data_IF_418560920927
#
_entry.id   IF_418560920927
#
_cell.length_a   1.000
_cell.length_b   1.000
_cell.length_c   1.000
_cell.angle_alpha   90.00
_cell.angle_beta   90.00
_cell.angle_gamma   90.00
#
_symmetry.space_group_name_H-M   'P 1'
#
loop_
_entity.id
_entity.type
_entity.pdbx_description
1 polymer ?
#
# COMPACT_ATOMS: atom_id res chain seq x y z
N UNK A 1 16.25 10.16 -28.26
CA UNK A 1 15.95 10.93 -27.25
C UNK A 1 14.62 9.95 -26.43
N UNK A 2 14.21 9.92 -25.54
CA UNK A 2 13.68 9.02 -24.34
C UNK A 2 12.15 9.94 -24.52
N UNK A 3 11.23 9.70 -24.27
CA UNK A 3 10.13 10.35 -24.00
C UNK A 3 9.80 10.88 -22.47
N UNK A 4 9.34 11.99 -22.16
CA UNK A 4 9.46 12.66 -20.28
C UNK A 4 8.40 13.28 -20.18
N UNK A 5 7.81 14.13 -20.94
CA UNK A 5 6.51 14.45 -20.81
C UNK A 5 5.23 13.55 -21.60
N UNK A 6 4.69 13.70 -20.57
CA UNK A 6 3.32 12.26 -21.18
C UNK A 6 1.69 13.42 -20.90
N UNK A 7 0.52 12.95 -21.61
CA UNK A 7 -0.80 13.73 -21.52
C UNK A 7 -1.73 12.65 -20.59
N UNK A 8 -2.30 13.44 -19.78
CA UNK A 8 -3.28 12.09 -19.24
C UNK A 8 -3.96 10.75 -19.69
N UNK A 9 -4.13 11.60 -20.79
CA UNK A 9 -5.21 10.26 -21.58
C UNK A 9 -3.86 9.25 -22.17
N UNK A 10 -2.14 9.05 -21.88
CA UNK A 10 -1.67 8.88 -22.14
C UNK A 10 -1.45 7.73 -21.00
N UNK A 11 -1.04 8.66 -19.79
CA UNK A 11 -0.85 7.85 -18.40
C UNK A 11 -2.08 7.02 -18.27
N UNK A 12 -3.35 7.00 -19.10
CA UNK A 12 -4.29 6.45 -18.35
C UNK A 12 -4.61 5.39 -19.69
N UNK A 13 -4.35 5.36 -20.33
CA UNK A 13 -3.76 3.95 -21.64
C UNK A 13 -3.45 3.14 -21.41
N UNK A 14 -4.46 1.86 -21.34
CA UNK A 14 -4.67 0.34 -21.21
C UNK A 14 -3.89 -0.25 -22.65
N UNK A 15 -3.34 -1.34 -22.26
CA UNK A 15 -2.51 -2.18 -23.30
C UNK A 15 -3.85 -2.98 -23.88
N UNK A 16 -3.54 -3.20 -25.38
CA UNK A 16 -4.88 -4.38 -26.06
C UNK A 16 -4.90 -5.69 -25.76
N UNK A 17 -5.45 -5.68 -24.19
CA UNK A 17 -6.02 -7.09 -23.52
C UNK A 17 -6.61 -7.88 -24.87
N UNK A 18 -5.96 -9.20 -24.75
CA UNK A 18 -6.67 -10.69 -25.59
C UNK A 18 -7.61 -10.83 -25.19
N UNK A 19 -7.70 -10.99 -23.40
CA UNK A 19 -8.71 -10.78 -22.56
C UNK A 19 -8.99 -10.39 -21.35
N UNK A 20 -9.66 -9.76 -20.76
CA UNK A 20 -10.23 -9.44 -19.51
C UNK A 20 -9.73 -10.44 -18.15
N UNK A 21 -9.72 -9.81 -17.25
CA UNK A 21 -9.32 -10.37 -15.94
C UNK A 21 -10.78 -10.08 -14.92
N UNK A 22 -11.66 -11.27 -14.85
CA UNK A 22 -12.79 -12.02 -14.13
C UNK A 22 -12.28 -12.52 -12.73
N UNK A 23 -13.20 -11.93 -11.71
CA UNK A 23 -13.43 -12.57 -9.74
C UNK A 23 -14.58 -13.05 -10.17
N UNK A 24 -14.72 -14.07 -10.33
CA UNK A 24 -16.32 -14.79 -10.24
C UNK A 24 -17.05 -13.77 -11.74
N UNK A 25 -17.96 -13.31 -10.32
CA UNK A 25 -18.84 -12.19 -11.97
C UNK A 25 -18.06 -11.01 -11.59
N UNK A 26 -17.51 -10.44 -11.39
CA UNK A 26 -16.72 -9.04 -11.47
C UNK A 26 -15.62 -9.02 -12.46
N UNK A 27 -15.95 -8.02 -13.59
CA UNK A 27 -14.74 -7.86 -14.22
C UNK A 27 -13.85 -6.86 -13.57
N UNK A 28 -12.61 -7.57 -13.30
CA UNK A 28 -11.24 -6.86 -13.09
C UNK A 28 -10.81 -5.61 -14.19
N UNK A 29 -9.89 -4.87 -13.59
CA UNK A 29 -9.10 -3.83 -14.12
C UNK A 29 -8.08 -5.45 -14.53
N UNK A 30 -7.24 -4.88 -15.41
CA UNK A 30 -6.22 -5.67 -16.32
C UNK A 30 -6.69 -6.38 -17.11
N UNK A 31 -5.71 -7.32 -17.59
CA UNK A 31 -6.35 -8.64 -18.59
C UNK A 31 -4.84 -9.14 -19.26
N UNK A 32 -5.41 -10.26 -19.92
CA UNK A 32 -4.20 -10.96 -20.27
C UNK A 32 -3.52 -10.25 -21.73
N UNK A 33 -2.33 -10.55 -21.94
CA UNK A 33 -1.82 -10.51 -23.42
C UNK A 33 -0.69 -12.56 -23.25
N UNK A 34 -0.71 -12.87 -24.97
CA UNK A 34 0.46 -14.14 -24.38
C UNK A 34 -0.40 -15.35 -23.15
N UNK A 35 -1.28 -15.01 -22.93
CA UNK A 35 -1.71 -15.70 -21.42
C UNK A 35 -1.01 -15.25 -20.13
N UNK A 36 -0.06 -14.10 -20.06
CA UNK A 36 0.50 -13.31 -18.91
C UNK A 36 -0.70 -12.36 -18.87
N UNK A 37 -0.79 -12.26 -17.20
CA UNK A 37 -1.51 -10.95 -16.53
C UNK A 37 -0.76 -9.94 -17.14
N UNK A 38 -1.25 -8.88 -17.53
CA UNK A 38 -0.62 -7.10 -17.22
C UNK A 38 -1.58 -6.15 -16.73
N UNK A 39 -0.79 -5.50 -15.88
CA UNK A 39 -1.62 -4.39 -15.23
C UNK A 39 -2.58 -3.32 -15.86
N UNK A 40 -3.43 -2.65 -15.54
CA UNK A 40 -3.86 -1.66 -16.20
C UNK A 40 -3.21 -0.40 -16.67
N UNK A 41 -3.60 0.39 -17.50
CA UNK A 41 -2.99 1.79 -17.35
C UNK A 41 -1.57 1.60 -17.58
N UNK A 42 -1.18 0.68 -18.59
CA UNK A 42 -0.07 -0.04 -18.25
C UNK A 42 1.44 0.68 -19.70
N UNK A 43 0.05 0.68 -20.66
CA UNK A 43 0.86 1.41 -22.15
C UNK A 43 2.14 2.27 -21.86
N UNK A 44 1.23 3.16 -21.37
CA UNK A 44 2.69 4.30 -21.38
C UNK A 44 3.46 4.68 -19.76
N UNK A 45 1.92 4.42 -18.95
CA UNK A 45 2.54 4.51 -17.52
C UNK A 45 3.92 4.17 -17.13
N UNK A 46 3.87 2.45 -17.82
CA UNK A 46 5.61 1.41 -17.48
C UNK A 46 6.85 2.49 -17.86
N UNK A 47 6.82 2.47 -19.41
CA UNK A 47 7.63 3.15 -19.96
C UNK A 47 8.31 4.83 -19.36
N UNK A 48 7.16 5.37 -18.91
CA UNK A 48 6.86 6.61 -18.76
C UNK A 48 7.88 6.83 -16.78
N UNK A 49 7.75 5.78 -16.05
CA UNK A 49 8.20 5.57 -14.75
C UNK A 49 9.89 5.21 -15.26
N UNK A 50 9.88 4.22 -16.33
CA UNK A 50 11.28 3.95 -16.64
C UNK A 50 12.26 4.87 -17.09
N UNK A 51 11.45 5.69 -17.76
CA UNK A 51 12.26 6.99 -18.02
C UNK A 51 13.03 7.93 -16.99
N UNK A 52 11.67 8.39 -16.22
CA UNK A 52 12.03 9.28 -15.23
C UNK A 52 12.89 8.34 -13.95
N UNK A 53 12.87 7.29 -13.80
CA UNK A 53 13.74 6.50 -12.81
C UNK A 53 15.22 6.80 -13.39
N UNK A 54 15.51 6.67 -14.71
CA UNK A 54 16.88 5.96 -15.70
C UNK A 54 17.55 7.77 -15.29
N UNK A 55 16.53 8.81 -15.56
CA UNK A 55 17.35 10.00 -15.47
C UNK A 55 17.57 10.26 -14.09
N UNK A 56 16.86 9.96 -13.19
CA UNK A 56 17.36 10.41 -11.25
C UNK A 56 19.16 9.38 -11.26
N UNK A 57 18.88 8.24 -12.14
CA UNK A 57 20.02 7.35 -11.85
C UNK A 57 21.28 8.13 -12.46
N UNK A 58 20.89 8.85 -13.90
CA UNK A 58 22.21 9.66 -14.76
C UNK A 58 22.40 10.59 -14.02
N UNK A 59 21.25 11.50 -13.14
CA UNK A 59 21.87 12.01 -12.30
C UNK A 59 22.37 12.45 -11.28
N UNK A 60 22.77 10.67 -10.81
CA UNK A 60 23.06 10.54 -9.73
C UNK A 60 22.25 10.26 -8.59
N UNK A 61 21.22 10.62 -8.64
CA UNK A 61 20.63 10.47 -7.42
C UNK A 61 20.05 9.43 -6.82
N UNK A 62 20.00 9.18 -5.25
CA UNK A 62 19.73 8.09 -4.66
C UNK A 62 17.93 7.50 -4.66
N UNK A 63 17.31 6.55 -5.18
CA UNK A 63 16.18 6.00 -4.88
C UNK A 63 15.87 6.14 -3.30
N UNK A 64 14.93 6.89 -2.62
CA UNK A 64 14.15 5.88 -1.81
C UNK A 64 13.58 4.77 -1.38
N UNK A 65 14.16 4.12 -0.59
CA UNK A 65 13.72 2.40 -0.34
C UNK A 65 13.85 2.20 0.99
N UNK A 66 12.46 1.04 1.57
CA UNK A 66 12.92 0.57 1.93
C UNK A 66 13.48 -0.79 2.97
N UNK A 67 14.70 -1.26 3.35
CA UNK A 67 15.14 -2.53 3.50
C UNK A 67 14.16 -3.24 4.42
N UNK A 68 14.36 -4.77 3.42
CA UNK A 68 13.72 -5.31 4.15
C UNK A 68 13.49 -5.91 5.75
N UNK A 69 14.53 -5.29 6.18
CA UNK A 69 14.84 -5.61 7.69
C UNK A 69 13.33 -4.29 8.56
N UNK A 70 13.35 -3.48 8.04
CA UNK A 70 12.23 -2.48 8.68
C UNK A 70 10.93 -2.67 7.85
N UNK A 71 10.61 -3.86 7.35
CA UNK A 71 9.07 -4.59 7.20
C UNK A 71 8.65 -5.32 8.13
N UNK A 72 7.84 -4.96 9.29
CA UNK A 72 7.08 -6.29 10.08
C UNK A 72 6.43 -7.17 9.27
N UNK A 73 6.93 -8.56 9.50
CA UNK A 73 6.02 -9.83 8.62
C UNK A 73 5.02 -10.02 9.25
N UNK A 74 3.75 -10.00 8.24
CA UNK A 74 2.34 -10.26 8.23
C UNK A 74 2.04 -10.81 9.53
N UNK A 75 1.09 -10.68 10.37
CA UNK A 75 0.28 -10.46 11.21
C UNK A 75 -1.22 -11.00 11.28
N UNK A 76 -1.85 -12.23 11.33
CA UNK A 76 -1.50 -13.72 11.65
C UNK A 76 -0.48 -13.88 10.67
N UNK A 77 0.35 -14.63 11.05
CA UNK A 77 1.62 -15.51 10.11
C UNK A 77 0.76 -16.48 9.44
N UNK A 78 1.04 -17.17 8.15
CA UNK A 78 0.48 -18.01 7.28
C UNK A 78 -0.05 -19.25 8.29
N UNK A 79 1.07 -19.25 9.07
CA UNK A 79 0.33 -21.28 9.84
C UNK A 79 -0.34 -20.35 10.95
N UNK A 80 -0.06 -19.37 11.77
CA UNK A 80 -1.32 -18.76 12.98
C UNK A 80 -2.54 -18.47 11.97
N UNK A 81 -2.96 -18.15 10.33
CA UNK A 81 -3.63 -17.89 10.19
C UNK A 81 -4.65 -19.52 9.05
N UNK A 82 -3.52 -20.52 8.75
CA UNK A 82 -3.88 -21.72 8.81
C UNK A 82 -4.09 -22.19 10.20
N UNK A 83 -4.16 -22.35 10.94
CA UNK A 83 -4.17 -22.59 12.67
C UNK A 83 -5.72 -22.28 12.72
N UNK A 84 -5.93 -21.52 12.81
CA UNK A 84 -7.26 -20.45 12.85
C UNK A 84 -8.64 -21.15 12.04
N UNK A 85 -8.12 -21.51 10.64
CA UNK A 85 -9.24 -22.25 9.78
C UNK A 85 -9.47 -23.93 10.33
N UNK A 86 -8.20 -24.51 10.51
CA UNK A 86 -8.21 -25.81 11.05
C UNK A 86 -8.98 -26.25 12.36
N UNK A 87 -9.13 -24.53 13.04
CA UNK A 87 -10.12 -25.01 14.60
C UNK A 87 -11.61 -24.31 13.99
N UNK A 88 -11.73 -24.06 12.84
CA UNK A 88 -12.96 -23.47 12.30
C UNK A 88 -13.46 -22.54 12.58
N UNK A 89 -12.38 -21.28 13.31
CA UNK A 89 -12.42 -19.92 13.16
C UNK A 89 -12.23 -19.24 11.34
N UNK A 90 -13.20 -19.22 10.93
CA UNK A 90 -12.79 -18.62 9.98
C UNK A 90 -13.18 -16.81 10.13
N UNK A 91 -13.84 -16.37 10.81
CA UNK A 91 -13.87 -15.01 11.00
C UNK A 91 -12.76 -14.06 11.10
N UNK A 92 -11.86 -14.49 11.52
CA UNK A 92 -10.81 -13.77 12.18
C UNK A 92 -9.73 -13.63 10.72
N UNK A 93 -10.13 -14.44 9.62
CA UNK A 93 -9.03 -14.61 8.34
C UNK A 93 -10.42 -13.84 7.68
N UNK A 94 -11.40 -14.00 7.55
CA UNK A 94 -12.16 -13.68 7.03
C UNK A 94 -12.25 -11.73 7.15
N UNK A 95 -12.10 -11.14 8.30
CA UNK A 95 -12.22 -10.19 8.75
C UNK A 95 -10.63 -9.29 8.43
N UNK A 96 -9.93 -10.32 8.50
CA UNK A 96 -8.24 -9.68 7.98
C UNK A 96 -8.23 -9.18 6.45
N UNK A 97 -8.87 -10.46 5.47
CA UNK A 97 -8.81 -9.76 3.69
C UNK A 97 -10.05 -9.08 3.51
N UNK A 98 -11.29 -8.84 4.24
CA UNK A 98 -11.97 -7.77 4.21
C UNK A 98 -11.19 -6.54 4.79
N UNK A 99 -10.59 -6.29 5.75
CA UNK A 99 -9.42 -5.35 6.31
C UNK A 99 -8.95 -4.80 5.14
N UNK A 100 -8.25 -5.43 4.43
CA UNK A 100 -7.18 -5.04 3.60
C UNK A 100 -8.29 -4.76 2.10
N UNK A 101 -9.18 -5.73 1.79
CA UNK A 101 -9.83 -4.66 0.85
C UNK A 101 -10.09 -3.65 0.77
N UNK A 102 -10.28 -3.09 2.26
CA UNK A 102 -11.16 -1.88 2.44
C UNK A 102 -10.11 -0.56 2.51
N UNK A 103 -8.76 -1.14 2.78
CA UNK A 103 -7.52 -0.59 2.49
C UNK A 103 -6.81 0.04 1.90
N UNK A 104 -6.95 -1.01 0.60
CA UNK A 104 -6.50 -0.86 -1.25
C UNK A 104 -7.92 -0.25 -1.11
N UNK A 105 -9.18 -0.07 -1.38
CA UNK A 105 -10.24 0.80 -1.44
C UNK A 105 -10.06 2.63 -1.47
N UNK A 106 -8.99 2.60 0.03
CA UNK A 106 -9.12 4.06 0.36
C UNK A 106 -7.53 4.50 0.04
N UNK A 107 -6.53 3.62 -0.96
CA UNK A 107 -5.61 4.56 -1.60
C UNK A 107 -6.27 4.95 -2.60
N UNK A 108 -7.37 5.44 -3.71
CA UNK A 108 -8.29 5.56 -4.01
C UNK A 108 -8.28 7.38 -3.56
N UNK A 109 -8.36 7.53 -2.62
CA UNK A 109 -8.29 9.06 -1.77
C UNK A 109 -7.13 9.83 -2.45
N UNK A 110 -5.76 9.24 -2.85
CA UNK A 110 -4.71 10.11 -3.65
C UNK A 110 -5.17 10.81 -4.86
N UNK A 111 -6.51 10.69 -5.18
CA UNK A 111 -7.36 11.60 -6.19
C UNK A 111 -7.43 12.75 -5.63
N UNK A 112 -7.69 12.95 -3.96
CA UNK A 112 -8.14 14.12 -3.81
C UNK A 112 -7.19 14.68 -2.87
N UNK A 113 -5.66 14.53 -2.50
CA UNK A 113 -4.35 15.26 -2.60
C UNK A 113 -4.32 16.32 -3.23
N UNK A 114 -4.87 17.79 -2.65
CA UNK A 114 -4.33 19.15 -2.88
C UNK A 114 -2.65 19.18 -3.30
N UNK A 115 -2.08 19.34 -4.73
CA UNK A 115 -0.97 19.93 -5.05
C UNK A 115 -0.42 21.17 -4.59
N UNK A 116 0.68 21.69 -3.81
CA UNK A 116 1.18 22.68 -3.79
C UNK A 116 1.90 23.59 -5.35
N UNK A 117 1.69 24.63 -5.44
CA UNK A 117 1.98 25.28 -6.21
C UNK A 117 3.40 25.34 -6.69
N UNK A 118 4.04 23.97 -7.33
CA UNK A 118 5.06 23.64 -7.68
C UNK A 118 6.15 24.70 -8.59
N UNK A 119 5.17 25.55 -9.11
CA UNK A 119 6.17 26.52 -9.66
C UNK A 119 6.75 27.93 -8.65
N UNK A 120 6.06 28.00 -7.91
CA UNK A 120 6.58 28.88 -6.99
C UNK A 120 7.38 28.40 -5.81
N UNK A 121 6.99 27.15 -5.09
CA UNK A 121 7.50 26.44 -4.24
C UNK A 121 8.59 25.49 -4.40
N UNK A 122 8.90 25.31 -5.73
CA UNK A 122 9.73 24.70 -6.07
C UNK A 122 11.31 25.53 -6.74
N UNK A 123 12.47 25.47 -6.28
CA UNK A 123 13.38 26.27 -7.27
C UNK A 123 13.63 25.75 -8.45
N UNK A 124 13.87 24.59 -8.87
CA UNK A 124 14.46 24.35 -9.82
C UNK A 124 13.08 23.81 -10.49
N UNK A 125 13.17 23.84 -12.27
CA UNK A 125 12.33 23.54 -12.92
C UNK A 125 11.86 21.89 -12.98
N UNK A 126 10.82 21.35 -12.63
CA UNK A 126 10.47 20.11 -12.74
C UNK A 126 9.57 19.53 -14.10
N UNK A 127 9.91 20.38 -15.19
CA UNK A 127 9.48 19.66 -16.50
C UNK A 127 10.10 18.15 -17.00
N UNK A 128 9.49 17.62 -17.40
CA UNK A 128 9.56 15.67 -17.75
C UNK A 128 10.00 14.98 -16.38
N UNK A 129 9.71 15.46 -15.30
CA UNK A 129 9.62 14.56 -13.89
C UNK A 129 8.83 13.73 -13.47
N UNK A 130 8.53 13.13 -13.23
CA UNK A 130 7.24 12.35 -12.48
C UNK A 130 6.53 13.06 -11.36
N UNK A 131 7.57 14.24 -11.04
CA UNK A 131 6.31 15.09 -9.79
C UNK A 131 5.53 16.11 -10.75
N UNK A 132 5.89 16.24 -11.77
CA UNK A 132 4.99 17.27 -12.71
C UNK A 132 3.72 16.80 -13.56
N UNK A 133 4.51 15.37 -13.12
CA UNK A 133 2.62 14.42 -13.96
C UNK A 133 2.15 14.07 -12.60
N UNK A 134 2.27 14.05 -11.23
CA UNK A 134 1.43 13.68 -10.16
C UNK A 134 0.19 13.71 -10.45
N UNK A 135 -0.30 15.01 -10.38
CA UNK A 135 -1.78 15.11 -11.22
C UNK A 135 -2.19 15.38 -12.36
N UNK A 136 -1.80 14.96 -13.11
CA UNK A 136 -1.75 14.74 -14.88
C UNK A 136 -1.74 13.38 -15.49
N UNK A 137 -2.19 12.72 -14.33
CA UNK A 137 -2.67 11.69 -14.80
C UNK A 137 -2.07 10.19 -13.77
N UNK A 138 -0.80 10.15 -13.38
CA UNK A 138 -0.58 9.29 -12.31
C UNK A 138 -1.34 9.24 -10.89
N UNK A 139 -1.72 10.00 -10.16
CA UNK A 139 -3.12 10.23 -8.96
C UNK A 139 -3.84 9.14 -9.54
N UNK A 140 -4.83 9.86 -10.81
CA UNK A 140 -6.04 9.17 -11.38
C UNK A 140 -5.77 7.63 -11.83
N UNK A 141 -4.51 7.37 -12.18
CA UNK A 141 -4.78 6.37 -12.53
C UNK A 141 -4.49 5.16 -11.60
N UNK A 142 -3.70 5.62 -10.56
CA UNK A 142 -3.47 5.06 -8.98
C UNK A 142 -5.26 4.86 -8.69
N UNK A 143 -5.44 5.86 -8.63
CA UNK A 143 -7.28 5.55 -7.90
C UNK A 143 -8.13 5.07 -8.13
N UNK A 144 -8.16 4.53 -9.99
CA UNK A 144 -8.84 3.98 -10.78
C UNK A 144 -8.17 2.31 -10.74
N UNK A 145 -7.56 2.30 -10.16
CA UNK A 145 -6.54 1.07 -9.78
C UNK A 145 -7.22 0.10 -8.41
N UNK A 146 -6.93 1.33 -7.75
CA UNK A 146 -7.63 0.80 -6.22
C UNK A 146 -9.22 0.70 -5.89
N UNK A 147 -10.12 1.76 -6.83
CA UNK A 147 -11.53 1.83 -6.32
C UNK A 147 -12.17 1.18 -8.07
N UNK A 148 -11.35 0.66 -8.80
CA UNK A 148 -12.16 0.81 -9.97
C UNK A 148 -12.42 1.40 -11.11
N UNK A 149 -13.01 1.09 -12.28
CA UNK A 149 -13.50 2.14 -12.77
C UNK A 149 -14.56 2.10 -14.04
N UNK A 150 -15.67 2.74 -14.17
CA UNK A 150 -16.85 2.50 -14.90
C UNK A 150 -17.08 0.89 -14.69
N UNK A 151 -17.26 -0.23 -15.46
CA UNK A 151 -18.13 -1.56 -15.65
C UNK A 151 -16.30 -2.22 -14.74
N UNK A 152 -15.25 -1.82 -14.77
CA UNK A 152 -14.04 -2.69 -13.88
C UNK A 152 -13.86 -2.47 -12.42
N UNK A 153 -14.06 -3.71 -11.61
CA UNK A 153 -13.65 -3.14 -10.34
C UNK A 153 -12.37 -3.20 -10.13
N UNK A 154 -11.87 -2.55 -9.20
CA UNK A 154 -10.05 -2.24 -9.10
C UNK A 154 -9.79 -3.29 -7.70
N UNK A 155 -8.53 -3.06 -7.33
CA UNK A 155 -7.84 -4.25 -6.23
C UNK A 155 -9.22 -4.10 -5.15
N UNK A 156 -9.73 -3.05 -4.63
CA UNK A 156 -10.73 -3.49 -3.45
C UNK A 156 -11.53 -4.72 -3.83
N UNK A 157 -12.38 -4.90 -5.09
CA UNK A 157 -12.95 -5.63 -5.66
C UNK A 157 -12.59 -7.22 -6.05
N UNK A 158 -11.48 -7.08 -6.43
CA UNK A 158 -10.24 -8.33 -6.73
C UNK A 158 -10.05 -8.73 -5.14
N UNK A 159 -9.67 -8.19 -4.39
CA UNK A 159 -9.53 -9.09 -2.85
C UNK A 159 -10.88 -9.68 -2.18
N UNK A 160 -11.99 -8.76 -2.65
CA UNK A 160 -13.45 -9.46 -1.99
C UNK A 160 -13.58 -10.50 -2.75
N UNK A 161 -13.28 -10.61 -4.52
CA UNK A 161 -13.29 -11.85 -5.00
C UNK A 161 -12.28 -13.21 -4.47
N UNK A 162 -11.55 -12.15 -4.36
CA UNK A 162 -9.90 -13.57 -4.15
C UNK A 162 -10.75 -14.32 -2.35
N UNK A 163 -10.82 -13.39 -1.83
CA UNK A 163 -11.45 -14.23 -0.23
C UNK A 163 -12.98 -14.86 -0.11
N UNK A 164 -13.56 -14.23 -1.65
CA UNK A 164 -14.99 -15.20 -1.28
C UNK A 164 -14.77 -16.51 -2.59
N UNK A 165 -13.59 -16.40 -3.08
CA UNK A 165 -13.11 -17.32 -4.04
C UNK A 165 -12.64 -18.69 -2.63
N UNK A 166 -11.62 -17.92 -1.98
CA UNK A 166 -10.65 -18.98 -1.15
C UNK A 166 -11.51 -19.32 -0.21
N UNK A 167 -12.70 -18.68 0.50
CA UNK A 167 -13.67 -19.12 2.00
C UNK A 167 -14.62 -19.25 1.43
N UNK A 168 -15.16 -19.54 0.29
CA UNK A 168 -16.45 -19.97 0.16
C UNK A 168 -17.70 -19.33 0.38
N UNK A 169 -17.38 -17.82 0.11
CA UNK A 169 -18.74 -17.19 0.12
C UNK A 169 -18.58 -16.84 1.66
N UNK A 170 -18.02 -16.42 2.19
CA UNK A 170 -17.82 -16.65 4.10
C UNK A 170 -18.71 -15.31 4.53
N UNK A 171 -19.49 -15.31 5.28
CA UNK A 171 -20.17 -14.30 5.98
C UNK A 171 -19.15 -13.29 6.65
N UNK A 172 -19.40 -12.17 6.17
CA UNK A 172 -18.66 -10.82 6.53
C UNK A 172 -19.16 -9.94 8.16
N UNK A 173 -17.76 -10.24 8.82
CA UNK A 173 -18.44 -9.58 9.77
C UNK A 173 -19.22 -8.19 9.86
N UNK A 174 -20.06 -7.57 10.52
CA UNK A 174 -20.91 -6.70 10.45
C UNK A 174 -20.03 -5.48 11.12
N UNK A 175 -18.75 -5.44 11.93
CA UNK A 175 -18.53 -4.49 12.70
C UNK A 175 -16.99 -4.32 11.75
N UNK A 176 -16.26 -5.06 11.14
CA UNK A 176 -15.13 -4.72 10.27
C UNK A 176 -14.94 -3.11 10.00
N UNK A 177 -16.01 -2.11 9.59
CA UNK A 177 -15.77 -0.80 9.80
C UNK A 177 -15.59 -0.15 10.91
N UNK A 178 -17.00 -1.06 12.17
CA UNK A 178 -16.66 0.11 13.35
C UNK A 178 -15.21 -0.39 14.15
N UNK A 179 -14.70 -1.63 13.86
CA UNK A 179 -13.35 -1.84 14.49
C UNK A 179 -12.23 -1.18 14.12
N UNK A 180 -12.15 -0.76 12.63
CA UNK A 180 -11.01 0.30 11.75
C UNK A 180 -11.35 1.33 12.15
N UNK A 181 -12.44 2.10 12.77
CA UNK A 181 -13.20 3.54 13.35
C UNK A 181 -12.63 3.77 14.80
N UNK A 182 -13.00 2.36 15.35
CA UNK A 182 -12.97 2.15 17.11
C UNK A 182 -11.39 2.25 17.03
N UNK A 183 -10.47 1.48 16.42
CA UNK A 183 -9.15 1.28 17.28
C UNK A 183 -8.21 2.99 16.38
N UNK A 184 -9.09 4.01 15.82
CA UNK A 184 -8.83 5.13 16.07
C UNK A 184 -9.68 5.87 17.20
N UNK A 185 -9.00 5.29 18.32
CA UNK A 185 -9.84 5.69 19.87
C UNK A 185 -9.88 7.13 20.00
N UNK A 186 -11.18 7.65 20.88
CA UNK A 186 -11.94 8.80 21.30
C UNK A 186 -10.59 9.63 21.91
N UNK A 187 -9.57 9.92 21.29
CA UNK A 187 -8.83 10.75 21.60
C UNK A 187 -8.53 12.19 20.43
N UNK A 188 -9.80 12.80 20.38
CA UNK A 188 -9.48 13.53 19.60
C UNK A 188 -8.02 13.37 18.63
N UNK A 189 -8.32 13.44 17.31
CA UNK A 189 -6.79 13.98 16.73
C UNK A 189 -6.26 15.19 17.10
N UNK A 190 -5.46 15.02 18.21
CA UNK A 190 -4.89 16.75 18.10
C UNK A 190 -4.07 16.91 16.70
N UNK A 191 -4.66 17.96 15.83
CA UNK A 191 -3.49 18.16 14.59
C UNK A 191 -2.25 17.95 15.17
N UNK A 192 -1.86 17.17 14.37
CA UNK A 192 -0.54 16.20 14.67
C UNK A 192 0.40 18.00 14.43
N UNK A 193 1.53 18.56 15.54
CA UNK A 193 2.33 19.55 14.97
C UNK A 193 2.87 19.34 13.94
N UNK A 194 2.69 20.29 12.69
CA UNK A 194 3.60 20.51 11.67
C UNK A 194 4.94 20.38 11.93
N UNK A 195 6.05 19.64 10.80
CA UNK A 195 7.30 19.34 10.78
C UNK A 195 8.25 20.33 10.41
N UNK A 196 7.50 21.11 9.72
CA UNK A 196 8.42 21.91 8.21
C UNK A 196 6.97 23.11 8.45
N UNK A 197 6.95 23.51 9.33
CA UNK A 197 5.71 24.85 9.52
C UNK A 197 5.88 26.08 8.51
N UNK A 198 7.37 26.23 7.98
CA UNK A 198 7.67 27.22 7.22
C UNK A 198 7.27 26.78 5.89
N UNK A 199 6.78 25.27 5.59
CA UNK A 199 6.30 25.16 4.23
C UNK A 199 4.79 25.79 4.16
N UNK A 200 4.30 25.44 3.05
CA UNK A 200 2.81 25.88 2.55
C UNK A 200 2.30 24.30 3.44
N UNK A 201 1.03 24.61 3.84
CA UNK A 201 0.65 23.57 4.33
C UNK A 201 0.27 22.25 3.10
N UNK A 202 -0.02 22.72 2.45
CA UNK A 202 -0.32 21.96 0.87
C UNK A 202 0.86 20.85 0.62
N UNK A 203 1.94 21.51 0.87
CA UNK A 203 3.49 20.97 0.25
C UNK A 203 3.92 19.39 1.62
N UNK A 204 3.90 20.22 2.75
CA UNK A 204 4.08 18.99 3.70
C UNK A 204 2.75 17.94 3.81
N UNK A 205 1.89 18.59 3.34
CA UNK A 205 0.79 17.44 3.43
C UNK A 205 0.60 16.44 2.35
N UNK A 206 0.75 16.83 0.85
CA UNK A 206 1.45 16.42 0.18
C UNK A 206 2.51 15.11 0.18
N UNK A 207 3.98 15.61 0.80
CA UNK A 207 4.78 14.90 0.93
C UNK A 207 4.46 13.58 1.96
N UNK A 208 4.09 14.40 3.34
CA UNK A 208 3.41 13.25 4.33
C UNK A 208 2.30 12.00 3.79
N UNK A 209 1.65 12.68 2.52
CA UNK A 209 0.56 11.29 2.03
C UNK A 209 0.97 10.59 1.44
N UNK A 210 2.13 11.06 0.65
CA UNK A 210 2.77 10.53 -0.46
C UNK A 210 4.06 9.52 -0.18
N UNK A 211 4.26 9.76 1.23
CA UNK A 211 5.20 9.13 2.12
C UNK A 211 4.66 8.08 2.66
N UNK A 212 3.28 8.58 3.40
CA UNK A 212 2.16 7.38 3.74
C UNK A 212 2.02 6.05 2.98
N UNK A 213 1.73 6.69 2.08
CA UNK A 213 1.37 5.16 1.15
C UNK A 213 2.89 4.70 0.64
N UNK A 214 3.54 5.07 0.20
CA UNK A 214 4.69 4.34 -0.29
C UNK A 214 5.45 3.69 0.83
N UNK A 215 5.03 3.91 2.32
CA UNK A 215 5.63 2.80 3.10
C UNK A 215 4.25 1.86 3.47
N UNK A 216 3.16 1.75 2.87
CA UNK A 216 2.00 1.25 3.23
C UNK A 216 2.00 -0.20 2.30
N UNK A 217 2.18 1.10 1.15
CA UNK A 217 2.36 -0.04 -0.40
C UNK A 217 3.46 -1.10 -0.77
N UNK A 218 5.01 -0.53 0.04
CA UNK A 218 6.12 -1.33 0.24
C UNK A 218 5.57 -2.45 1.32
N UNK A 219 5.34 -2.23 2.40
CA UNK A 219 4.69 -3.33 3.30
C UNK A 219 3.33 -4.12 2.44
N UNK A 220 3.12 -4.07 1.65
CA UNK A 220 2.01 -4.32 0.92
C UNK A 220 2.62 -5.73 0.29
N UNK A 221 4.02 -6.06 0.33
CA UNK A 221 4.48 -7.33 -0.66
C UNK A 221 4.49 -8.53 0.41
N UNK A 222 4.63 -7.84 1.59
CA UNK A 222 4.74 -9.29 3.15
C UNK A 222 3.23 -9.36 3.30
N UNK A 223 2.02 -8.59 2.83
CA UNK A 223 0.85 -9.07 2.59
C UNK A 223 0.31 -10.00 1.36
N UNK A 224 0.74 -9.50 0.28
CA UNK A 224 0.44 -10.40 -0.75
C UNK A 224 0.97 -11.66 -0.76
N UNK A 225 2.72 -12.38 -0.21
CA UNK A 225 3.01 -13.09 0.16
C UNK A 225 2.10 -13.70 1.01
N UNK A 226 1.59 -13.10 1.52
CA UNK A 226 1.13 -14.00 2.89
C UNK A 226 -0.46 -14.32 2.63
N UNK A 227 -0.70 -13.75 1.72
CA UNK A 227 -2.58 -14.05 1.15
C UNK A 227 -1.95 -14.93 -0.38
N UNK A 228 -1.12 -15.06 -0.76
CA UNK A 228 -0.97 -15.62 -1.98
C UNK A 228 -0.85 -17.36 -1.32
N UNK A 229 -0.15 -17.15 -0.20
CA UNK A 229 0.45 -18.53 0.41
C UNK A 229 -1.31 -19.53 1.15
N UNK A 230 -1.91 -18.88 1.92
CA UNK A 230 -2.97 -18.60 2.78
C UNK A 230 -3.71 -19.15 1.36
N UNK A 231 -4.09 -18.53 0.68
CA UNK A 231 -5.11 -18.55 -0.29
C UNK A 231 -4.77 -19.60 -1.34
N UNK A 232 -3.79 -19.86 -1.39
CA UNK A 232 -3.26 -20.97 -2.50
C UNK A 232 -3.54 -22.49 -1.91
N UNK A 233 -3.90 -22.66 -0.73
CA UNK A 233 -3.52 -23.93 0.10
C UNK A 233 -4.98 -24.90 0.09
N UNK A 234 -4.50 -25.78 -0.51
CA UNK A 234 -5.42 -26.60 -0.95
C UNK A 234 -6.11 -27.35 0.28
N UNK A 235 -5.39 -27.54 1.35
CA UNK A 235 -6.00 -27.95 2.53
C UNK A 235 -7.19 -27.09 3.21
N UNK A 236 -7.21 -25.75 3.39
CA UNK A 236 -8.05 -24.94 3.38
C UNK A 236 -8.86 -24.19 2.77
N UNK A 237 -8.53 -24.23 1.78
CA UNK A 237 -9.39 -23.22 1.26
C UNK A 237 -10.29 -24.07 -0.32
N UNK A 238 -11.94 -23.40 -0.74
CA UNK A 238 -12.38 -23.74 -1.41
C UNK A 238 -12.03 -23.87 -2.87
N UNK A 239 -11.33 -22.75 -3.37
CA UNK A 239 -10.94 -22.21 -5.08
C UNK A 239 -9.72 -22.33 -5.05
N UNK A 240 -8.31 -22.47 -4.49
CA UNK A 240 -7.19 -22.12 -4.03
C UNK A 240 -6.31 -21.59 -5.47
N UNK A 241 -6.40 -21.92 -6.64
CA UNK A 241 -5.44 -21.52 -7.78
C UNK A 241 -6.41 -20.09 -8.25
N UNK A 242 -7.47 -19.88 -8.03
CA UNK A 242 -8.26 -18.77 -8.27
C UNK A 242 -8.37 -17.61 -7.43
N UNK A 243 -8.40 -18.35 -6.27
CA UNK A 243 -8.00 -17.20 -5.41
C UNK A 243 -6.79 -16.36 -5.05
N UNK A 244 -5.35 -17.22 -5.35
CA UNK A 244 -4.18 -16.80 -5.28
C UNK A 244 -3.87 -16.33 -6.28
N UNK A 245 -4.28 -16.76 -7.29
CA UNK A 245 -4.21 -16.08 -8.77
C UNK A 245 -4.68 -14.71 -8.86
N UNK A 246 -5.91 -14.16 -8.20
CA UNK A 246 -6.57 -12.83 -8.24
C UNK A 246 -5.99 -11.54 -7.47
N UNK A 247 -5.06 -12.41 -6.21
CA UNK A 247 -3.92 -11.17 -5.60
C UNK A 247 -3.08 -11.43 -5.83
N UNK A 248 -2.41 -12.51 -6.58
CA UNK A 248 -1.36 -12.21 -7.51
C UNK A 248 -0.88 -10.96 -8.71
N UNK A 249 -2.52 -11.46 -8.82
CA UNK A 249 -3.04 -9.69 -10.09
C UNK A 249 -2.83 -8.54 -9.35
N UNK A 250 -3.34 -8.30 -8.54
CA UNK A 250 -3.21 -7.18 -7.21
C UNK A 250 -1.88 -6.60 -6.94
N UNK A 251 -1.26 -7.89 -6.39
CA UNK A 251 0.46 -7.47 -6.40
C UNK A 251 1.20 -7.30 -7.95
N UNK A 252 1.00 -7.63 -8.91
CA UNK A 252 1.34 -7.00 -9.90
C UNK A 252 0.95 -5.75 -10.44
N UNK A 253 0.25 -5.02 -9.96
CA UNK A 253 -0.43 -3.89 -10.19
C UNK A 253 -0.03 -2.64 -9.39
N UNK A 254 0.41 -3.13 -8.37
CA UNK A 254 1.22 -2.37 -7.12
C UNK A 254 2.10 -1.88 -7.55
N UNK A 255 2.76 -2.55 -8.45
CA UNK A 255 4.33 -2.04 -8.98
C UNK A 255 4.19 -0.45 -9.26
N UNK A 256 3.52 -0.59 -10.30
CA UNK A 256 3.98 1.11 -11.01
C UNK A 256 3.37 1.81 -9.62
N UNK A 257 2.51 1.83 -8.79
CA UNK A 257 2.15 2.43 -7.60
C UNK A 257 3.64 2.96 -6.75
N UNK A 258 4.05 2.01 -6.08
CA UNK A 258 5.49 2.00 -5.85
C UNK A 258 6.40 2.82 -6.43
N UNK A 259 6.46 2.32 -7.59
CA UNK A 259 7.48 2.70 -8.53
C UNK A 259 7.49 4.15 -8.68
N UNK A 260 6.45 5.04 -9.44
CA UNK A 260 6.03 6.35 -9.39
C UNK A 260 6.65 6.84 -8.01
N UNK A 261 5.77 6.33 -6.96
CA UNK A 261 5.89 7.29 -5.57
C UNK A 261 7.33 7.26 -5.27
N UNK A 262 7.94 6.09 -5.42
CA UNK A 262 9.46 6.32 -5.56
C UNK A 262 10.59 7.07 -5.90
N UNK A 263 10.15 7.17 -7.52
CA UNK A 263 10.63 8.04 -8.41
C UNK A 263 10.49 9.81 -8.14
N UNK A 264 8.76 9.86 -7.50
CA UNK A 264 8.62 11.21 -7.01
C UNK A 264 8.96 11.55 -6.13
N UNK A 265 9.09 10.81 -4.98
CA UNK A 265 9.88 11.70 -3.90
C UNK A 265 11.17 11.68 -3.69
N UNK A 266 11.86 10.89 -4.51
CA UNK A 266 12.92 11.13 -4.50
C UNK A 266 13.56 12.21 -5.58
N UNK A 267 12.61 12.48 -6.76
CA UNK A 267 12.60 13.90 -7.14
C UNK A 267 12.48 14.85 -6.98
N UNK A 268 11.52 15.27 -5.43
CA UNK A 268 11.19 16.12 -4.84
C UNK A 268 12.89 16.14 -3.85
N UNK A 269 13.06 14.89 -3.17
CA UNK A 269 14.27 14.98 -2.24
C UNK A 269 15.66 15.98 -2.81
N UNK A 270 15.86 15.99 -4.41
CA UNK A 270 16.85 16.44 -4.99
C UNK A 270 16.98 17.93 -5.16
N UNK A 271 15.35 18.68 -4.91
CA UNK A 271 15.31 20.07 -4.72
C UNK A 271 15.27 21.15 -4.04
N UNK A 272 15.33 22.08 -4.18
CA UNK A 272 15.46 23.06 -2.91
C UNK A 272 13.38 23.91 -2.87
N UNK A 273 13.20 23.60 -1.57
CA UNK A 273 11.60 24.12 -1.73
C UNK A 273 11.93 25.48 -0.90
N UNK A 274 10.87 26.67 -1.34
CA UNK A 274 10.65 27.62 -1.21
C UNK A 274 9.88 27.96 0.10
N UNK A 275 10.10 28.32 1.35
CA UNK A 275 9.06 28.46 2.52
C UNK A 275 8.12 29.92 1.93
N UNK A 276 7.20 29.92 3.27
CA UNK A 276 6.18 30.48 2.75
C UNK A 276 7.34 32.67 3.12
N UNK A 277 7.84 32.20 3.76
CA UNK A 277 8.84 33.07 4.08
C UNK A 277 9.79 33.21 3.01
N UNK A 278 9.84 32.89 2.12
CA UNK A 278 10.77 32.78 1.01
C UNK A 278 12.49 32.09 0.86
N UNK A 279 12.44 31.58 2.20
CA UNK A 279 13.71 30.84 2.70
C UNK A 279 13.89 29.62 1.89
N UNK A 280 15.15 28.71 2.27
CA UNK A 280 15.00 27.87 1.34
C UNK A 280 15.46 26.80 1.85
N UNK A 281 14.51 25.57 1.88
CA UNK A 281 14.75 24.98 2.56
C UNK A 281 15.01 23.28 1.72
N UNK A 282 15.97 22.22 2.15
CA UNK A 282 16.14 21.05 1.45
C UNK A 282 15.04 20.20 1.34
N UNK A 283 14.65 19.75 0.43
CA UNK A 283 14.31 18.70 -0.03
C UNK A 283 14.60 17.51 0.30
N UNK A 284 15.70 17.44 0.83
CA UNK A 284 16.26 15.97 1.23
C UNK A 284 15.93 16.10 2.86
N UNK A 285 16.10 17.42 3.69
CA UNK A 285 15.50 17.59 4.83
C UNK A 285 13.52 16.89 5.02
N UNK A 286 13.49 17.63 4.36
CA UNK A 286 12.10 17.13 4.31
C UNK A 286 11.36 16.05 4.22
N UNK A 287 11.77 15.57 2.94
CA UNK A 287 12.04 13.92 2.58
C UNK A 287 12.22 12.97 3.40
N UNK A 288 13.19 13.03 3.98
CA UNK A 288 13.58 12.08 4.81
C UNK A 288 13.29 11.87 6.32
N UNK A 289 12.89 13.02 7.03
CA UNK A 289 12.42 13.34 7.69
C UNK A 289 10.75 12.92 8.16
N UNK A 290 10.12 13.47 7.15
CA UNK A 290 8.70 12.80 7.04
C UNK A 290 8.88 11.40 6.61
N UNK A 291 9.61 10.75 5.56
CA UNK A 291 9.70 9.37 5.22
C UNK A 291 10.38 8.49 6.27
N UNK A 292 10.97 8.98 6.93
CA UNK A 292 11.33 8.39 7.94
C UNK A 292 9.87 7.98 9.61
N UNK A 293 9.95 9.32 9.96
CA UNK A 293 8.63 9.21 10.50
C UNK A 293 6.89 8.46 10.04
N UNK A 294 6.69 7.80 8.73
CA UNK A 294 5.90 7.78 8.63
C UNK A 294 6.28 5.88 8.91
N UNK A 295 7.62 5.16 8.13
CA UNK A 295 7.92 4.37 8.41
C UNK A 295 7.97 3.67 9.85
N UNK A 296 8.34 4.46 11.24
CA UNK A 296 8.65 4.21 12.27
C UNK A 296 6.97 4.14 12.60
N UNK A 297 6.17 4.77 12.34
CA UNK A 297 4.85 4.45 12.93
C UNK A 297 4.44 3.32 12.54
N UNK A 298 4.37 3.63 11.37
CA UNK A 298 3.83 1.80 10.16
C UNK A 298 4.46 0.68 10.59
N UNK A 299 5.84 0.14 11.21
CA UNK A 299 6.36 -0.39 11.43
C UNK A 299 6.49 -0.80 13.22
N UNK A 300 6.17 -0.06 13.99
CA UNK A 300 5.86 -0.01 15.10
C UNK A 300 4.66 0.10 15.95
N UNK A 301 3.76 0.89 16.11
CA UNK A 301 2.33 0.85 16.67
C UNK A 301 1.63 0.02 15.91
N UNK A 302 0.93 0.05 14.46
CA UNK A 302 0.66 -0.16 13.63
C UNK A 302 0.17 -2.25 13.82
N UNK A 303 1.42 -2.97 13.85
CA UNK A 303 1.54 -3.90 14.07
C UNK A 303 1.19 -4.59 15.29
N UNK A 304 1.34 -3.84 16.67
CA UNK A 304 1.16 -4.26 17.90
C UNK A 304 -0.26 -4.23 18.68
N UNK A 305 -0.91 -2.80 17.21
CA UNK A 305 -2.53 -2.51 17.86
C UNK A 305 -2.98 -3.55 17.24
N UNK A 306 -2.75 -4.54 15.88
CA UNK A 306 -3.23 -5.60 15.00
C UNK A 306 -3.29 -6.93 16.00
N UNK A 307 -1.93 -6.79 16.77
CA UNK A 307 -1.64 -8.07 17.47
C UNK A 307 -3.11 -7.85 18.89
N UNK A 308 -2.39 -7.08 19.82
CA UNK A 308 -3.92 -6.67 20.66
C UNK A 308 -4.76 -7.39 20.44
N UNK A 309 -5.70 -6.78 19.19
CA UNK A 309 -7.22 -6.82 18.74
C UNK A 309 -7.26 -8.09 17.96
N UNK A 310 -6.30 -8.57 17.37
CA UNK A 310 -6.72 -10.30 17.07
C UNK A 310 -6.75 -11.61 18.17
N UNK A 311 -5.47 -10.88 18.96
CA UNK A 311 -5.48 -11.85 20.33
C UNK A 311 -7.15 -11.94 21.28
N UNK A 312 -7.19 -10.55 21.34
CA UNK A 312 -8.72 -10.34 21.91
C UNK A 312 -9.75 -10.60 21.52
N UNK A 313 -9.92 -10.65 19.96
CA UNK A 313 -11.07 -11.64 18.94
C UNK A 313 -10.97 -12.88 19.59
N UNK A 314 -9.82 -13.99 19.56
CA UNK A 314 -9.80 -15.20 19.04
C UNK A 314 -10.42 -15.76 20.90
N UNK A 315 -9.81 -15.33 21.58
CA UNK A 315 -10.37 -15.39 22.96
C UNK A 315 -12.06 -15.31 23.27
N UNK A 316 -12.36 -14.07 22.65
CA UNK A 316 -14.23 -13.92 22.11
C UNK A 316 -14.49 -15.07 21.82
N UNK A 317 -14.00 -15.75 20.15
CA UNK A 317 -15.11 -16.62 19.49
C UNK A 317 -14.98 -17.80 19.93
N UNK A 318 -14.51 -18.34 21.34
CA UNK A 318 -14.66 -19.60 21.86
C UNK A 318 -14.93 -19.40 22.79
N UNK A 319 -16.09 -20.02 23.41
CA UNK A 319 -16.90 -20.25 24.37
C UNK A 319 -16.50 -21.35 26.23
N UNK A 320 -15.49 -22.02 25.47
CA UNK A 320 -14.41 -22.99 26.38
C UNK A 320 -13.17 -21.93 26.70
N UNK A 321 -13.58 -21.62 27.90
CA UNK A 321 -12.22 -20.69 28.39
C UNK A 321 -10.86 -21.78 28.36
N UNK A 322 -11.05 -22.96 28.38
CA UNK A 322 -10.10 -23.98 28.61
C UNK A 322 -9.42 -24.25 27.17
N UNK A 323 -10.24 -24.57 26.15
CA UNK A 323 -9.53 -24.94 24.90
C UNK A 323 -9.61 -22.92 24.06
N UNK A 324 -10.04 -22.02 24.49
CA UNK A 324 -9.53 -20.50 24.00
C UNK A 324 -8.21 -20.58 24.44
N UNK A 325 -7.97 -20.70 25.47
CA UNK A 325 -6.39 -20.72 26.34
C UNK A 325 -5.46 -21.35 25.96
N UNK A 326 -5.73 -22.91 25.43
CA UNK A 326 -4.51 -23.84 24.80
C UNK A 326 -4.39 -22.96 23.23
N UNK A 327 -5.57 -22.77 22.63
CA UNK A 327 -5.45 -22.58 21.09
C UNK A 327 -4.51 -21.05 21.59
N UNK A 328 -4.87 -20.29 22.04
CA UNK A 328 -4.46 -18.90 22.10
C UNK A 328 -2.52 -19.00 22.28
N UNK A 329 -2.39 -20.01 23.29
CA UNK A 329 -1.13 -20.03 23.97
C UNK A 329 -0.31 -20.73 22.44
N UNK A 330 -1.24 -21.77 21.71
CA UNK A 330 -0.39 -22.46 20.44
C UNK A 330 -0.11 -21.46 19.30
N UNK A 331 -1.40 -20.60 19.64
CA UNK A 331 -1.12 -19.49 18.05
C UNK A 331 -0.02 -18.64 18.52
N UNK A 332 0.09 -18.03 19.75
CA UNK A 332 1.38 -17.27 20.18
C UNK A 332 2.85 -18.04 20.40
N UNK A 333 2.65 -18.90 20.40
CA UNK A 333 3.46 -19.86 19.95
C UNK A 333 4.57 -19.61 18.68
N UNK A 334 3.99 -19.56 17.90
CA UNK A 334 4.33 -19.34 16.38
C UNK A 334 4.40 -17.80 15.94
N UNK A 335 4.49 -16.79 16.63
CA UNK A 335 5.21 -15.57 16.75
C UNK A 335 6.68 -15.43 16.30
N UNK A 336 7.31 -14.97 15.12
CA UNK A 336 8.17 -14.46 14.83
C UNK A 336 9.17 -13.48 16.01
N UNK A 337 8.00 -13.04 16.80
CA UNK A 337 9.02 -12.15 17.66
C UNK A 337 9.32 -10.66 17.20
N UNK A 338 9.53 -10.61 16.38
CA UNK A 338 10.06 -9.41 15.27
C UNK A 338 9.58 -7.88 16.01
N UNK A 339 10.44 -7.65 16.28
CA UNK A 339 10.95 -6.11 16.95
C UNK A 339 11.45 -4.93 15.27
N UNK A 340 11.11 -3.74 15.22
CA UNK A 340 11.73 -2.97 14.43
C UNK A 340 13.12 -2.97 15.26
N UNK A 341 14.15 -2.78 13.92
CA UNK A 341 15.72 -3.20 14.67
C UNK A 341 16.20 -1.77 14.92
N UNK A 342 15.78 -0.84 14.79
CA UNK A 342 16.36 0.52 14.91
C UNK A 342 15.87 1.28 16.08
N UNK A 343 16.97 2.17 16.88
CA UNK A 343 16.47 2.89 17.98
C UNK A 343 15.30 3.79 17.71
N UNK A 344 15.43 4.62 18.40
CA UNK A 344 13.74 5.48 18.37
C UNK A 344 14.47 6.46 17.55
N UNK A 345 15.80 7.24 18.02
CA UNK A 345 16.84 8.32 17.79
C UNK A 345 17.09 7.73 16.52
N UNK A 346 17.53 6.79 16.35
CA UNK A 346 18.38 6.55 14.86
C UNK A 346 18.32 6.96 14.03
N UNK A 347 18.81 7.46 12.63
CA UNK A 347 18.70 7.48 11.44
C UNK A 347 18.73 6.36 10.86
N UNK A 348 17.36 6.07 9.65
CA UNK A 348 17.06 5.25 9.12
C UNK A 348 18.08 4.76 7.93
N UNK A 349 18.61 3.98 7.21
CA UNK A 349 18.86 3.69 5.64
C UNK A 349 17.79 3.45 4.84
N UNK A 350 17.20 4.84 4.47
CA UNK A 350 16.31 4.89 3.35
C UNK A 350 15.98 4.93 2.07
N UNK A 351 17.75 5.16 1.72
CA UNK A 351 17.93 5.33 0.57
C UNK A 351 18.97 3.99 -0.43
N UNK A 352 18.54 3.63 -1.39
CA UNK A 352 19.21 3.16 -2.80
C UNK A 352 20.62 3.50 -3.14
N UNK A 353 21.50 3.53 -2.76
CA UNK A 353 22.85 3.93 -3.59
C UNK A 353 22.96 3.50 -5.17
#
# INVERSE_FOLDING_TARGET
MTKLTYTAEELLADDAFEAPLWGGKVRCHGGYIDGAYVSPRGLHRRPAIEAWRARLQEEGAPLIHIPDTYVPPHYPSYEQAKLLLQEGLTEPVTRALTTISIVEGFGARIREVHLPDFAAEIREDISGTALAHLDQGLFEAHARDEAGHRDQGGHKQMWEAARDAGLDAPKIPGDVLLRMMGGAGAGGRRAAERVFPQLSSRMEQMVTFIANILVVETFAEDVFAWAIELLGDEEIMAHPVEAAHLVDCVRVDEKPHVDYLTVALSELRMRTLIGEGGEEVSGAEVVDTIFSRQLRGAATSRPRDTRERLQGEIRELIDDAARASKLASRFESMDSGWTFPAAEDEQLDILLA
#
